data_IF_346181265376
#
_entry.id   IF_346181265376
#
_cell.length_a   1.000
_cell.length_b   1.000
_cell.length_c   1.000
_cell.angle_alpha   90.00
_cell.angle_beta   90.00
_cell.angle_gamma   90.00
#
_symmetry.space_group_name_H-M   'P 1'
#
loop_
_entity.id
_entity.type
_entity.pdbx_description
1 polymer ?
#
# COMPACT_ATOMS: atom_id res chain seq x y z
N UNK A 1 13.48 20.29 6.55
CA UNK A 1 14.66 19.61 6.39
C UNK A 1 14.92 18.58 8.04
N UNK A 2 14.74 19.10 8.92
CA UNK A 2 14.41 18.97 10.09
C UNK A 2 13.17 17.70 10.39
N UNK A 3 11.64 18.26 9.84
CA UNK A 3 11.06 17.64 10.23
C UNK A 3 10.63 16.23 9.23
N UNK A 4 11.77 16.69 8.06
CA UNK A 4 11.33 15.40 6.86
C UNK A 4 12.57 14.01 7.69
N UNK A 5 13.92 14.51 7.83
CA UNK A 5 14.48 13.62 8.83
C UNK A 5 14.13 13.45 10.48
N UNK A 6 13.45 13.99 10.81
CA UNK A 6 12.67 13.40 12.10
C UNK A 6 11.71 12.29 11.99
N UNK A 7 10.78 12.40 10.69
CA UNK A 7 10.02 11.55 9.81
C UNK A 7 10.73 10.49 9.47
N UNK A 8 11.94 10.60 8.84
CA UNK A 8 12.84 9.87 8.18
C UNK A 8 13.23 8.49 9.41
N UNK A 9 13.52 9.14 10.22
CA UNK A 9 14.41 8.14 11.68
C UNK A 9 13.30 8.00 12.30
N UNK A 10 11.81 8.38 12.40
CA UNK A 10 10.94 7.76 12.77
C UNK A 10 10.26 6.32 12.07
N UNK A 11 10.60 6.79 10.41
CA UNK A 11 10.21 5.88 9.34
C UNK A 11 11.14 4.35 9.70
N UNK A 12 12.38 4.61 9.80
CA UNK A 12 13.52 3.69 9.55
C UNK A 12 13.29 2.97 11.16
N UNK A 13 12.72 3.80 12.14
CA UNK A 13 12.64 3.12 13.59
C UNK A 13 11.12 2.16 14.07
N UNK A 14 9.65 2.47 13.31
CA UNK A 14 8.90 1.71 13.03
C UNK A 14 9.28 0.46 12.16
N UNK A 15 10.04 0.84 10.72
CA UNK A 15 10.18 -0.53 10.18
C UNK A 15 11.11 -1.72 10.77
N UNK A 16 11.38 -1.47 12.35
CA UNK A 16 12.01 -2.93 12.76
C UNK A 16 10.68 -3.31 13.68
N UNK A 17 9.34 -3.10 13.99
CA UNK A 17 8.70 -4.05 14.71
C UNK A 17 7.13 -3.92 14.21
N UNK A 18 7.19 -4.48 13.09
CA UNK A 18 5.85 -5.16 12.23
C UNK A 18 5.72 -6.86 13.19
N UNK A 19 5.26 -6.69 13.96
CA UNK A 19 4.76 -8.24 14.29
C UNK A 19 3.31 -7.94 15.15
N UNK A 20 2.48 -7.15 15.47
CA UNK A 20 1.46 -6.60 16.15
C UNK A 20 0.19 -6.25 15.60
N UNK A 21 -0.68 -6.75 15.45
CA UNK A 21 -1.82 -6.92 15.03
C UNK A 21 -2.26 -5.07 15.09
N UNK A 22 -2.08 -4.55 16.89
CA UNK A 22 -2.13 -2.87 16.78
C UNK A 22 -1.75 -2.39 15.88
N UNK A 23 -0.39 -2.98 15.27
CA UNK A 23 0.10 -1.61 14.20
C UNK A 23 -0.56 -1.48 13.02
N UNK A 24 -1.22 -2.82 12.69
CA UNK A 24 -1.64 -2.84 11.48
C UNK A 24 -3.52 -2.04 11.64
N UNK A 25 -3.47 -2.29 12.74
CA UNK A 25 -5.22 -1.54 12.94
C UNK A 25 -4.77 0.23 13.00
N UNK A 26 -3.54 0.34 13.68
CA UNK A 26 -3.53 1.97 13.48
C UNK A 26 -3.12 2.23 12.29
N UNK A 27 -2.26 1.79 11.44
CA UNK A 27 -1.95 1.97 10.18
C UNK A 27 -3.17 2.23 9.30
N UNK A 28 -4.40 1.03 9.18
CA UNK A 28 -5.62 1.56 8.35
C UNK A 28 -6.17 2.38 9.55
N UNK A 29 -6.37 2.75 10.41
CA UNK A 29 -6.95 3.78 10.84
C UNK A 29 -5.98 5.46 10.44
N UNK A 30 -4.94 5.22 10.16
CA UNK A 30 -4.41 6.71 9.80
C UNK A 30 -4.80 6.59 8.45
N UNK A 31 -4.44 5.68 7.85
CA UNK A 31 -5.02 5.84 6.32
C UNK A 31 -6.07 6.21 5.95
N UNK A 32 -7.07 5.85 6.85
CA UNK A 32 -8.51 6.23 6.16
C UNK A 32 -8.60 7.47 7.00
N UNK A 33 -8.35 7.79 8.24
CA UNK A 33 -8.38 9.36 8.67
C UNK A 33 -7.21 10.34 7.48
N UNK A 34 -6.37 10.44 7.31
CA UNK A 34 -5.76 11.07 6.30
C UNK A 34 -6.41 11.45 4.98
N UNK A 35 -7.07 10.46 4.28
CA UNK A 35 -7.99 10.39 3.22
C UNK A 35 -8.98 11.10 3.42
N UNK A 36 -9.73 10.77 4.40
CA UNK A 36 -10.51 11.51 4.86
C UNK A 36 -10.33 13.68 5.16
N UNK A 37 -9.35 13.82 5.50
CA UNK A 37 -8.82 14.70 5.14
C UNK A 37 -8.68 15.44 4.15
N UNK A 38 -8.00 14.49 3.56
CA UNK A 38 -7.44 14.83 2.04
C UNK A 38 -8.73 15.21 1.03
N UNK A 39 -9.59 14.54 1.47
CA UNK A 39 -11.10 14.91 0.29
C UNK A 39 -11.55 15.60 1.03
N UNK A 40 -11.77 15.72 2.27
CA UNK A 40 -12.45 17.36 3.05
C UNK A 40 -11.79 18.54 2.12
N UNK A 41 -10.21 18.63 2.23
CA UNK A 41 -9.46 19.13 1.60
C UNK A 41 -9.34 19.87 0.27
N UNK A 42 -9.66 19.15 -0.57
CA UNK A 42 -10.40 18.60 -2.14
C UNK A 42 -11.47 19.41 -2.67
N UNK A 43 -12.60 19.36 -1.12
CA UNK A 43 -14.11 19.69 -1.80
C UNK A 43 -13.64 21.20 -1.15
N UNK A 44 -13.40 21.57 -0.05
CA UNK A 44 -12.94 23.21 0.48
C UNK A 44 -12.40 23.91 -0.06
N UNK A 45 -11.82 23.44 -1.19
CA UNK A 45 -10.44 24.22 -1.54
C UNK A 45 -10.82 24.61 -3.09
N UNK A 46 -11.27 25.77 -3.63
CA UNK A 46 -11.36 26.22 -4.45
C UNK A 46 -10.12 26.80 -5.29
N UNK A 47 -8.93 26.93 -4.67
CA UNK A 47 -7.73 27.40 -5.16
C UNK A 47 -6.77 26.04 -5.71
N UNK A 48 -5.93 26.15 -6.71
CA UNK A 48 -5.19 25.01 -7.57
C UNK A 48 -4.24 24.72 -6.68
N UNK A 49 -3.83 25.91 -5.95
CA UNK A 49 -1.80 26.34 -5.50
C UNK A 49 -2.49 25.88 -4.01
N UNK A 50 -3.64 26.43 -3.29
CA UNK A 50 -3.77 25.39 -1.70
C UNK A 50 -3.95 24.08 -1.86
N UNK A 51 -4.66 23.70 -2.60
CA UNK A 51 -5.10 22.02 -3.12
C UNK A 51 -3.61 21.22 -3.52
N UNK A 52 -2.66 21.89 -4.06
CA UNK A 52 -1.31 21.34 -4.13
C UNK A 52 -0.50 20.99 -2.19
N UNK A 53 -0.52 22.24 -1.94
CA UNK A 53 -0.30 22.47 -0.50
C UNK A 53 -0.89 21.85 0.58
N UNK A 54 -2.03 21.94 0.42
CA UNK A 54 -3.25 20.16 1.17
C UNK A 54 -3.21 19.13 0.49
N UNK A 55 -2.26 18.95 -0.42
CA UNK A 55 -1.94 17.48 -1.20
C UNK A 55 -0.23 16.87 -0.18
N UNK A 56 0.40 18.12 0.43
CA UNK A 56 1.55 17.74 0.40
C UNK A 56 1.18 17.71 2.44
N UNK A 57 0.01 18.32 2.80
CA UNK A 57 -0.28 18.07 4.65
C UNK A 57 -0.59 16.48 4.75
N UNK A 58 -1.04 15.72 3.94
CA UNK A 58 -1.75 14.68 3.73
C UNK A 58 -0.95 13.49 3.34
N UNK A 59 -0.20 13.50 2.44
CA UNK A 59 0.50 12.70 2.01
C UNK A 59 2.08 12.24 2.84
N UNK A 60 2.87 12.71 3.56
CA UNK A 60 3.37 11.65 4.40
C UNK A 60 2.86 10.87 5.73
N UNK A 61 1.71 11.35 6.29
CA UNK A 61 1.45 10.48 7.23
C UNK A 61 0.44 9.41 6.07
N UNK A 62 -0.40 9.55 5.02
CA UNK A 62 -0.41 8.70 3.94
C UNK A 62 0.09 7.51 4.08
N UNK A 63 1.23 7.87 3.21
CA UNK A 63 2.84 7.16 3.47
C UNK A 63 3.17 6.38 4.45
N UNK A 64 3.64 7.37 6.04
CA UNK A 64 3.71 6.38 6.82
C UNK A 64 2.63 5.65 7.46
N UNK A 65 1.53 5.65 7.26
CA UNK A 65 0.41 4.86 7.77
C UNK A 65 0.15 3.60 6.54
N UNK A 66 0.58 3.73 5.71
CA UNK A 66 0.88 2.69 4.42
C UNK A 66 2.30 1.82 4.99
N UNK A 67 2.78 2.50 5.34
CA UNK A 67 4.22 1.13 5.46
C UNK A 67 3.65 0.91 7.00
N UNK A 68 3.20 1.46 8.14
CA UNK A 68 2.86 0.22 9.22
C UNK A 68 1.79 -0.25 8.83
N UNK A 69 0.62 -0.37 7.62
CA UNK A 69 -0.12 -1.75 7.16
C UNK A 69 0.45 -2.66 6.33
N UNK A 70 1.80 -2.17 5.38
CA UNK A 70 2.52 -2.80 4.55
C UNK A 70 3.72 -3.86 5.29
N UNK A 71 3.66 -4.96 5.22
CA UNK A 71 4.82 -5.96 5.52
C UNK A 71 5.68 -5.56 4.47
N UNK A 72 6.95 -4.56 4.66
CA UNK A 72 8.13 -4.26 3.22
C UNK A 72 9.18 -5.41 3.66
N UNK A 73 9.76 -5.71 4.96
CA UNK A 73 10.56 -6.50 5.34
C UNK A 73 10.61 -7.22 6.21
N UNK A 74 9.65 -7.71 6.34
CA UNK A 74 9.60 -9.66 6.84
C UNK A 74 9.17 -10.13 5.85
N UNK A 75 10.26 -11.57 5.76
CA UNK A 75 9.67 -12.70 4.88
C UNK A 75 8.18 -13.16 5.19
N UNK A 76 6.84 -12.32 5.85
CA UNK A 76 5.73 -12.33 6.91
C UNK A 76 5.30 -11.69 5.85
N UNK A 77 3.57 -12.18 5.14
CA UNK A 77 2.52 -11.32 4.77
C UNK A 77 1.47 -11.62 5.54
N UNK A 78 0.98 -10.86 6.14
CA UNK A 78 -0.82 -10.88 6.43
C UNK A 78 -1.57 -11.22 5.36
N UNK A 79 -2.09 -12.64 5.76
CA UNK A 79 -3.28 -13.33 5.18
C UNK A 79 -4.14 -13.68 5.85
N UNK A 80 -5.42 -12.43 5.06
CA UNK A 80 -6.61 -12.87 5.75
C UNK A 80 -7.22 -14.38 4.98
N UNK A 81 -7.71 -15.22 5.97
CA UNK A 81 -8.22 -16.30 6.39
C UNK A 81 -9.21 -16.43 4.99
N UNK A 82 -9.18 -17.59 4.16
CA UNK A 82 -10.05 -17.73 2.93
C UNK A 82 -11.26 -17.48 2.90
N UNK A 83 -11.76 -17.74 4.14
CA UNK A 83 -13.14 -17.90 4.57
C UNK A 83 -13.94 -16.41 5.09
N UNK A 84 -12.63 -15.34 5.34
CA UNK A 84 -12.84 -14.07 5.47
C UNK A 84 -12.65 -12.76 4.83
N UNK A 85 -12.29 -13.50 3.67
CA UNK A 85 -12.20 -12.69 2.26
C UNK A 85 -12.95 -11.69 1.86
N UNK A 86 -12.72 -10.40 1.68
CA UNK A 86 -13.71 -9.48 1.77
C UNK A 86 -14.48 -9.49 0.18
N UNK A 87 -13.97 -9.89 -0.62
CA UNK A 87 -14.66 -10.10 -1.87
C UNK A 87 -14.59 -11.18 -2.74
N UNK A 88 -14.25 -12.41 -1.98
CA UNK A 88 -14.86 -13.83 -2.40
C UNK A 88 -16.35 -14.11 -2.41
N UNK A 89 -17.47 -13.58 -1.55
CA UNK A 89 -18.20 -13.95 -1.31
C UNK A 89 -19.29 -12.63 -1.56
N UNK A 90 -20.51 -12.55 -1.30
CA UNK A 90 -21.69 -11.11 -1.04
C UNK A 90 -21.45 -10.91 0.46
N UNK A 91 -20.45 -10.55 0.88
CA UNK A 91 -20.88 -9.98 2.56
C UNK A 91 -21.41 -9.16 2.88
N UNK A 92 -22.10 -9.22 3.77
CA UNK A 92 -23.05 -8.29 4.19
C UNK A 92 -22.46 -6.59 4.86
N UNK A 93 -21.55 -6.56 5.28
CA UNK A 93 -20.72 -5.81 5.77
C UNK A 93 -20.18 -4.66 4.66
N UNK A 94 -19.68 -5.54 3.73
CA UNK A 94 -19.03 -4.93 2.70
C UNK A 94 -20.44 -4.68 1.74
N UNK A 95 -21.18 -4.93 1.26
CA UNK A 95 -22.10 -4.22 0.84
C UNK A 95 -23.01 -2.61 1.50
N UNK A 96 -23.16 -3.30 3.13
CA UNK A 96 -23.30 -1.78 3.75
C UNK A 96 -22.11 -1.07 3.57
N UNK A 97 -21.12 -1.21 3.61
CA UNK A 97 -20.16 0.02 3.78
C UNK A 97 -20.17 0.25 1.88
N UNK A 98 -20.20 -0.41 1.49
CA UNK A 98 -20.59 0.44 -0.04
C UNK A 98 -21.64 1.14 -0.08
N UNK A 99 -22.61 0.57 0.12
CA UNK A 99 -23.76 1.73 0.45
C UNK A 99 -23.56 2.93 1.07
N UNK A 100 -22.89 3.13 2.34
CA UNK A 100 -23.11 4.31 2.69
C UNK A 100 -21.74 5.30 1.71
N UNK A 101 -20.57 4.87 1.33
CA UNK A 101 -19.89 5.26 0.52
C UNK A 101 -20.41 5.89 -1.08
N UNK A 102 -21.54 5.17 -1.76
CA UNK A 102 -22.58 5.26 -2.48
C UNK A 102 -22.75 6.57 -2.26
N UNK A 103 -23.45 6.78 -0.91
CA UNK A 103 -24.25 7.77 -0.37
C UNK A 103 -23.21 9.25 -0.11
N UNK A 104 -22.32 9.01 0.03
CA UNK A 104 -20.95 9.96 0.19
C UNK A 104 -20.74 10.68 -0.83
N UNK A 105 -20.53 9.74 -2.18
CA UNK A 105 -19.96 10.06 -3.52
C UNK A 105 -20.88 10.92 -3.66
N UNK A 106 -22.35 10.79 -3.79
CA UNK A 106 -23.55 11.24 -4.89
C UNK A 106 -23.67 12.59 -3.84
N UNK A 107 -22.81 13.22 -2.47
CA UNK A 107 -23.01 13.96 -1.47
C UNK A 107 -21.79 14.68 -2.03
N UNK A 108 -20.60 14.44 -2.17
CA UNK A 108 -19.17 15.15 -2.52
C UNK A 108 -18.96 15.33 -3.88
N UNK A 109 -19.77 14.92 -5.05
CA UNK A 109 -19.46 14.89 -6.46
C UNK A 109 -20.78 16.29 -6.65
N UNK A 110 -21.94 15.64 -6.12
CA UNK A 110 -22.77 17.49 -6.31
C UNK A 110 -21.81 18.65 -5.79
N UNK A 111 -20.96 18.28 -4.98
CA UNK A 111 -20.05 19.28 -4.03
C UNK A 111 -19.01 19.94 -5.01
N UNK A 112 -18.61 19.11 -5.52
CA UNK A 112 -17.18 19.36 -6.49
C UNK A 112 -17.21 19.06 -7.69
N UNK A 113 -17.92 20.27 -8.43
CA UNK A 113 -18.07 20.41 -9.88
C UNK A 113 -16.74 20.17 -10.20
N UNK A 114 -16.17 21.07 -9.69
CA UNK A 114 -14.08 21.50 -10.09
C UNK A 114 -13.27 19.98 -10.14
N UNK A 115 -13.47 19.91 -8.91
CA UNK A 115 -12.50 18.23 -8.86
C UNK A 115 -13.24 16.62 -8.61
N UNK A 116 -14.11 16.53 -9.51
CA UNK A 116 -14.74 15.36 -9.50
C UNK A 116 -14.10 13.86 -9.36
N UNK A 117 -12.92 14.19 -10.57
CA UNK A 117 -12.23 12.86 -10.83
C UNK A 117 -11.27 12.41 -9.30
N UNK A 118 -10.86 13.41 -8.83
CA UNK A 118 -9.76 13.07 -7.61
C UNK A 118 -11.11 12.75 -6.59
N UNK A 119 -12.07 13.43 -6.09
CA UNK A 119 -13.08 12.84 -5.11
C UNK A 119 -13.36 11.73 -5.40
N UNK A 120 -13.93 10.75 -6.66
CA UNK A 120 -13.88 9.99 -6.94
C UNK A 120 -12.57 9.05 -6.57
N UNK A 121 -11.32 9.23 -6.99
CA UNK A 121 -10.55 8.32 -6.52
C UNK A 121 -10.12 8.22 -4.59
N UNK A 122 -10.28 9.65 -4.24
CA UNK A 122 -10.56 9.14 -2.78
C UNK A 122 -11.42 8.30 -2.37
N UNK A 123 -12.59 8.60 -2.99
CA UNK A 123 -14.12 7.95 -2.00
C UNK A 123 -13.66 6.29 -2.27
N UNK A 124 -13.09 5.84 -3.19
CA UNK A 124 -12.47 4.47 -3.60
C UNK A 124 -11.84 4.22 -2.76
N UNK A 125 -10.53 4.54 -2.68
CA UNK A 125 -9.73 4.36 -1.45
C UNK A 125 -10.21 4.52 -0.05
N UNK A 126 -10.99 5.58 0.10
CA UNK A 126 -11.89 5.32 1.26
C UNK A 126 -12.72 4.51 1.59
N UNK A 127 -13.05 3.92 0.94
CA UNK A 127 -14.29 2.41 0.71
C UNK A 127 -12.95 1.00 0.78
N UNK A 128 -12.03 0.63 0.26
CA UNK A 128 -11.17 -0.12 0.62
C UNK A 128 -10.60 0.05 2.06
N UNK A 129 -9.93 1.43 2.29
CA UNK A 129 -9.31 1.13 3.98
C UNK A 129 -10.69 0.91 4.64
N UNK A 130 -11.83 1.22 4.55
CA UNK A 130 -13.08 0.78 5.72
C UNK A 130 -13.39 -0.32 5.42
N UNK A 131 -13.10 -1.42 4.40
CA UNK A 131 -13.39 -2.48 4.17
C UNK A 131 -12.06 -3.32 5.16
N UNK A 132 -11.20 -2.88 4.66
CA UNK A 132 -9.75 -3.48 5.66
C UNK A 132 -9.72 -3.20 6.97
N UNK A 133 -10.07 -1.63 7.85
CA UNK A 133 -10.32 -1.79 8.47
C UNK A 133 -11.10 -2.20 9.25
N UNK A 134 -12.10 -2.29 9.03
CA UNK A 134 -13.25 -3.31 9.53
C UNK A 134 -13.20 -4.57 9.91
N UNK A 135 -12.51 -5.27 8.58
CA UNK A 135 -11.78 -6.68 9.24
C UNK A 135 -11.45 -6.87 10.32
N UNK A 136 -10.06 -6.01 10.08
CA UNK A 136 -8.85 -5.67 11.09
C UNK A 136 -9.55 -5.60 12.59
N UNK A 137 -11.10 -4.88 12.39
CA UNK A 137 -11.12 -5.13 14.19
C UNK A 137 -12.31 -5.95 14.44
N UNK A 138 -12.43 -6.65 13.56
CA UNK A 138 -13.22 -7.78 13.32
C UNK A 138 -12.74 -9.35 13.71
N UNK A 139 -11.24 -9.48 12.91
CA UNK A 139 -11.06 -10.43 13.43
C UNK A 139 -9.77 -10.27 14.43
N UNK A 140 -9.77 -11.63 14.96
CA UNK A 140 -8.91 -11.11 16.50
C UNK A 140 -7.33 -12.26 16.30
N UNK A 141 -7.49 -12.94 14.68
CA UNK A 141 -6.25 -13.42 14.47
C UNK A 141 -6.55 -13.53 12.88
N UNK A 142 -4.61 -13.07 12.45
CA UNK A 142 -4.99 -12.78 11.01
C UNK A 142 -3.24 -13.97 10.64
N UNK A 143 -3.73 -14.19 9.57
CA UNK A 143 -2.25 -15.95 9.22
C UNK A 143 -1.30 -14.83 8.94
N UNK A 144 -0.15 -15.01 9.29
CA UNK A 144 1.15 -14.64 9.47
C UNK A 144 1.42 -15.78 8.62
N UNK A 145 1.55 -15.43 7.26
CA UNK A 145 2.12 -16.31 5.78
C UNK A 145 3.79 -15.95 6.11
N UNK A 146 4.83 -16.87 5.91
CA UNK A 146 5.57 -16.27 5.33
C UNK A 146 5.46 -16.23 3.75
N UNK A 147 6.10 -15.23 3.44
CA UNK A 147 6.65 -15.26 2.06
C UNK A 147 7.29 -16.47 1.42
N UNK A 148 7.07 -17.21 0.72
CA UNK A 148 8.06 -17.93 0.26
C UNK A 148 9.28 -17.67 -0.21
N UNK A 149 10.43 -18.09 1.25
CA UNK A 149 11.65 -17.65 0.99
C UNK A 149 12.27 -17.93 -0.46
N UNK A 150 12.33 -16.87 -1.45
CA UNK A 150 13.32 -17.10 -2.30
C UNK A 150 14.63 -17.88 -1.86
N UNK A 151 14.51 -18.77 -1.76
CA UNK A 151 14.75 -20.42 -1.50
C UNK A 151 16.18 -19.56 -1.89
N UNK A 152 17.38 -20.04 -1.39
CA UNK A 152 18.84 -19.31 -1.59
C UNK A 152 19.23 -19.66 -3.01
N UNK A 153 18.41 -21.04 -2.81
CA UNK A 153 19.03 -21.82 -4.38
C UNK A 153 18.50 -21.37 -5.32
N UNK A 154 17.38 -20.41 -5.39
CA UNK A 154 16.91 -20.12 -6.87
C UNK A 154 17.48 -19.01 -7.54
N UNK A 155 17.83 -18.50 -6.27
CA UNK A 155 18.76 -16.82 -6.39
C UNK A 155 20.08 -17.34 -6.97
N UNK A 156 21.17 -18.50 -6.40
CA UNK A 156 22.23 -18.96 -7.13
C UNK A 156 21.85 -19.99 -7.92
N UNK A 157 20.87 -20.15 -8.24
CA UNK A 157 20.67 -21.04 -9.49
C UNK A 157 19.93 -19.54 -10.89
N UNK A 158 19.82 -18.93 -10.33
CA UNK A 158 19.79 -17.45 -11.14
C UNK A 158 21.38 -16.93 -11.79
N UNK A 159 22.08 -16.57 -10.14
CA UNK A 159 23.44 -16.14 -10.44
C UNK A 159 24.80 -17.13 -11.30
N UNK A 160 24.44 -18.43 -10.86
CA UNK A 160 25.04 -19.76 -12.39
C UNK A 160 24.75 -19.76 -13.22
N UNK A 161 23.40 -19.39 -14.12
CA UNK A 161 22.89 -19.23 -15.16
C UNK A 161 23.67 -18.34 -15.96
N UNK A 162 23.50 -16.94 -15.49
CA UNK A 162 24.16 -15.69 -15.64
C UNK A 162 25.44 -16.42 -15.66
N UNK A 163 26.52 -16.46 -14.88
CA UNK A 163 28.19 -17.21 -14.50
C UNK A 163 27.80 -17.85 -16.08
N UNK A 164 27.45 -18.78 -16.21
CA UNK A 164 27.65 -19.78 -17.69
C UNK A 164 27.17 -19.48 -18.89
N UNK A 165 25.86 -18.17 -18.84
CA UNK A 165 26.00 -17.33 -20.20
C UNK A 165 26.98 -16.61 -20.30
N UNK A 166 27.86 -15.93 -19.44
CA UNK A 166 29.07 -14.73 -19.88
C UNK A 166 30.25 -15.51 -20.16
N UNK A 167 30.22 -16.96 -19.59
CA UNK A 167 31.47 -17.87 -20.28
C UNK A 167 31.31 -18.16 -21.59
N UNK A 168 29.75 -18.75 -21.72
CA UNK A 168 29.58 -18.93 -23.30
C UNK A 168 29.95 -17.79 -24.18
N UNK A 169 29.54 -16.53 -23.86
CA UNK A 169 29.65 -15.57 -24.68
C UNK A 169 31.77 -15.75 -24.79
N UNK A 170 32.66 -15.49 -23.38
CA UNK A 170 33.58 -14.79 -23.58
C UNK A 170 34.55 -16.08 -24.36
N UNK A 171 33.74 -17.34 -24.06
CA UNK A 171 34.10 -18.49 -25.09
C UNK A 171 34.26 -18.05 -26.86
N UNK A 172 32.80 -17.76 -27.06
CA UNK A 172 32.49 -17.37 -28.71
C UNK A 172 33.09 -16.56 -28.97
N UNK A 173 33.04 -15.06 -28.01
CA UNK A 173 34.09 -14.32 -28.45
C UNK A 173 35.72 -14.73 -28.81
N UNK A 174 36.71 -15.54 -27.45
CA UNK A 174 37.82 -15.73 -27.98
C UNK A 174 37.86 -17.26 -29.58
N UNK A 175 36.95 -17.47 -30.01
CA UNK A 175 36.87 -18.52 -31.02
C UNK A 175 36.29 -17.40 -32.12
N UNK A 176 35.66 -16.26 -31.90
CA UNK A 176 35.45 -15.29 -33.41
C UNK A 176 36.72 -14.95 -33.53
N UNK A 177 37.90 -14.71 -32.18
CA UNK A 177 39.22 -13.80 -32.20
C UNK A 177 40.43 -15.06 -32.99
N UNK A 178 39.70 -16.25 -33.39
CA UNK A 178 40.74 -16.72 -34.40
C UNK A 178 40.16 -17.24 -35.63
N UNK A 179 39.77 -15.83 -36.89
CA UNK A 179 39.64 -16.36 -38.24
C UNK A 179 41.36 -17.07 -38.82
N UNK A 180 41.21 -18.23 -39.05
CA UNK A 180 42.11 -18.92 -39.77
C UNK A 180 42.19 -18.08 -41.25
#
# INVERSE_FOLDING_TARGET
MIICLALLEFFVHSYRVQTDLTNIRWGLFGMFTSNSIFLASVVLTDQREKLFMGCLLPFPPIIYCFVMFTSIRRMRFVQIPAEFKPYSKLNAYVVVIGMLHILLAIFFLNQSIRWPLECLLLLISSFVFSVDLYLSLTLDTFILVNHPKEDDESIQKYIDRQEQLRLSYEFLAKMNVYPN
#
